data_IF_628015098868
#
_entry.id   IF_628015098868
#
_cell.length_a   1.000
_cell.length_b   1.000
_cell.length_c   1.000
_cell.angle_alpha   90.00
_cell.angle_beta   90.00
_cell.angle_gamma   90.00
#
_symmetry.space_group_name_H-M   'P 1'
#
loop_
_entity.id
_entity.type
_entity.pdbx_description
1 polymer ?
#
# COMPACT_ATOMS: atom_id res chain seq x y z
N UNK A 1 -20.32 27.24 10.01
CA UNK A 1 -19.63 26.05 10.89
C UNK A 1 -18.51 26.98 12.03
N UNK A 2 -18.79 26.82 13.17
CA UNK A 2 -17.67 28.04 13.64
C UNK A 2 -16.48 27.39 14.04
N UNK A 3 -15.21 28.38 14.30
CA UNK A 3 -13.48 27.64 14.55
C UNK A 3 -13.97 26.50 15.57
N UNK A 4 -14.75 26.61 16.93
CA UNK A 4 -14.74 25.72 17.57
C UNK A 4 -15.31 24.23 17.20
N UNK A 5 -15.83 23.90 16.34
CA UNK A 5 -16.79 23.12 15.35
C UNK A 5 -15.40 22.84 14.29
N UNK A 6 -14.71 23.12 13.83
CA UNK A 6 -13.57 23.15 12.79
C UNK A 6 -12.49 22.62 13.31
N UNK A 7 -11.92 23.02 14.88
CA UNK A 7 -11.33 22.27 15.57
C UNK A 7 -11.01 20.96 16.38
N UNK A 8 -12.48 20.36 16.54
CA UNK A 8 -13.60 19.39 16.51
C UNK A 8 -13.07 18.35 15.49
N UNK A 9 -13.76 19.06 14.62
CA UNK A 9 -13.35 18.13 13.22
C UNK A 9 -12.06 17.72 13.12
N UNK A 10 -11.33 18.44 13.13
CA UNK A 10 -9.69 18.16 12.62
C UNK A 10 -9.54 17.32 13.89
N UNK A 11 -9.22 17.68 14.89
CA UNK A 11 -9.36 16.68 16.13
C UNK A 11 -9.80 14.87 15.84
N UNK A 12 -10.52 15.08 15.53
CA UNK A 12 -11.56 14.06 15.14
C UNK A 12 -10.73 12.72 13.98
N UNK A 13 -10.72 14.35 12.79
CA UNK A 13 -9.95 13.48 11.78
C UNK A 13 -8.40 12.80 11.83
N UNK A 14 -7.45 13.67 12.60
CA UNK A 14 -6.34 13.39 13.20
C UNK A 14 -6.34 11.81 14.38
N UNK A 15 -7.32 11.85 15.20
CA UNK A 15 -7.70 10.27 15.85
C UNK A 15 -7.81 9.28 14.64
N UNK A 16 -8.89 9.75 13.50
CA UNK A 16 -9.39 8.61 12.52
C UNK A 16 -7.81 8.33 11.92
N UNK A 17 -7.02 9.17 11.32
CA UNK A 17 -5.31 8.89 10.55
C UNK A 17 -4.49 8.18 11.80
N UNK A 18 -4.63 7.94 12.67
CA UNK A 18 -3.23 7.54 13.76
C UNK A 18 -4.38 6.41 13.83
N UNK A 19 -5.77 6.30 14.08
CA UNK A 19 -6.11 4.24 14.23
C UNK A 19 -5.91 4.08 13.28
N UNK A 20 -6.12 4.51 11.91
CA UNK A 20 -5.88 3.77 10.83
C UNK A 20 -3.96 3.12 10.86
N UNK A 21 -3.07 3.72 10.88
CA UNK A 21 -1.43 3.63 11.26
C UNK A 21 -1.48 2.56 12.09
N UNK A 22 -2.20 2.46 13.24
CA UNK A 22 -1.96 1.39 14.46
C UNK A 22 -2.59 0.34 13.80
N UNK A 23 -3.84 0.10 12.39
CA UNK A 23 -4.47 -0.83 12.36
C UNK A 23 -3.21 -1.45 11.31
N UNK A 24 -2.84 -0.33 10.43
CA UNK A 24 -1.64 -0.88 9.42
C UNK A 24 -0.40 -1.92 10.25
N UNK A 25 -0.03 -1.16 11.20
CA UNK A 25 1.21 -2.00 12.41
C UNK A 25 0.91 -3.14 12.87
N UNK A 26 -0.34 -2.96 13.68
CA UNK A 26 -0.49 -4.67 14.05
C UNK A 26 -0.76 -5.94 12.86
N UNK A 27 -1.45 -5.46 11.57
CA UNK A 27 -1.59 -5.94 10.87
C UNK A 27 -0.75 -6.71 10.56
N UNK A 28 0.83 -6.52 10.24
CA UNK A 28 1.88 -6.65 10.03
C UNK A 28 2.88 -7.21 11.38
N UNK A 29 2.17 -6.94 12.36
CA UNK A 29 2.85 -7.77 13.58
C UNK A 29 2.09 -9.05 13.55
N UNK A 30 1.47 -9.74 13.02
CA UNK A 30 0.71 -10.35 13.62
C UNK A 30 0.31 -11.63 12.94
N UNK A 31 0.57 -11.61 11.68
CA UNK A 31 0.74 -12.64 10.53
C UNK A 31 2.21 -12.92 9.32
N UNK A 32 3.08 -12.20 9.20
CA UNK A 32 4.20 -12.21 8.58
C UNK A 32 5.41 -12.11 9.54
N UNK A 33 6.23 -13.27 9.09
CA UNK A 33 7.82 -13.08 9.45
C UNK A 33 8.26 -11.41 9.65
N UNK A 34 8.67 -11.68 10.68
CA UNK A 34 9.11 -10.47 11.51
C UNK A 34 10.50 -9.65 11.07
N UNK A 35 11.06 -10.17 10.39
CA UNK A 35 12.15 -9.60 9.36
C UNK A 35 11.85 -9.01 7.73
N UNK A 36 10.48 -9.45 7.60
CA UNK A 36 10.11 -8.39 6.21
C UNK A 36 9.23 -7.54 7.12
N UNK A 37 9.77 -6.01 6.44
CA UNK A 37 8.63 -4.64 7.06
C UNK A 37 7.32 -4.27 6.58
N UNK A 38 6.80 -3.38 6.67
CA UNK A 38 5.61 -3.04 6.44
C UNK A 38 6.22 -2.53 4.74
N UNK A 39 7.09 -2.13 4.62
CA UNK A 39 7.32 -1.26 3.04
C UNK A 39 8.07 -2.53 2.13
N UNK A 40 8.48 -3.73 2.38
CA UNK A 40 8.69 -4.89 1.85
C UNK A 40 7.13 -5.83 1.60
N UNK A 41 6.09 -5.78 2.35
CA UNK A 41 5.02 -6.35 2.29
C UNK A 41 4.28 -5.89 1.29
N UNK A 42 4.49 -4.70 1.37
CA UNK A 42 3.62 -3.41 -0.11
C UNK A 42 4.36 -3.47 -1.12
N UNK A 43 5.77 -3.66 -1.34
CA UNK A 43 6.02 -3.80 -2.62
C UNK A 43 5.91 -5.18 -3.17
N UNK A 44 5.82 -6.38 -1.99
CA UNK A 44 5.37 -7.85 -2.52
C UNK A 44 3.93 -7.38 -3.17
N UNK A 45 3.11 -7.31 -2.40
CA UNK A 45 1.68 -7.12 -3.24
C UNK A 45 1.91 -6.58 -3.85
N UNK A 46 2.63 -5.02 -4.39
CA UNK A 46 2.79 -4.43 -5.54
C UNK A 46 2.98 -5.53 -7.10
N UNK A 47 4.17 -6.38 -6.98
CA UNK A 47 4.92 -6.82 -7.93
C UNK A 47 3.89 -8.34 -8.23
N UNK A 48 3.47 -9.07 -7.04
CA UNK A 48 2.40 -9.66 -7.00
C UNK A 48 0.96 -9.83 -8.09
N UNK A 49 0.54 -8.36 -8.10
CA UNK A 49 -0.60 -7.77 -8.88
C UNK A 49 -0.17 -6.99 -9.93
N UNK A 50 1.25 -7.39 -10.31
CA UNK A 50 1.53 -6.51 -11.68
C UNK A 50 2.36 -7.77 -12.13
N UNK A 51 2.91 -8.94 -12.01
CA UNK A 51 3.74 -9.70 -12.08
C UNK A 51 3.55 -10.50 -13.60
N UNK A 52 4.38 -10.25 -14.44
CA UNK A 52 5.76 -9.93 -14.50
C UNK A 52 6.18 -8.70 -14.58
N UNK A 53 7.26 -8.16 -13.87
CA UNK A 53 7.21 -6.70 -14.24
C UNK A 53 8.36 -5.65 -14.03
N UNK A 54 8.65 -4.70 -14.13
CA UNK A 54 10.13 -4.49 -14.63
C UNK A 54 10.42 -3.40 -13.61
N UNK A 55 11.97 -3.04 -13.72
CA UNK A 55 12.29 -1.95 -12.45
C UNK A 55 11.30 -0.69 -12.59
N UNK A 56 11.31 -0.29 -13.91
CA UNK A 56 10.99 0.77 -14.50
C UNK A 56 9.48 0.84 -14.06
N UNK A 57 8.74 -0.46 -14.46
CA UNK A 57 6.72 0.33 -14.31
C UNK A 57 7.33 0.16 -12.55
N UNK A 58 8.06 -0.58 -11.97
CA UNK A 58 7.76 0.04 -10.52
C UNK A 58 8.30 1.12 -10.00
N UNK A 59 8.68 1.62 -10.22
CA UNK A 59 9.52 3.24 -10.07
C UNK A 59 8.19 4.15 -10.24
N UNK A 60 7.62 4.24 -11.55
CA UNK A 60 6.46 4.59 -12.10
C UNK A 60 5.65 4.47 -11.13
N UNK A 61 5.04 2.97 -10.53
CA UNK A 61 3.99 2.64 -9.38
C UNK A 61 4.18 3.41 -8.21
N UNK A 62 5.14 3.61 -7.64
CA UNK A 62 5.65 3.56 -6.81
C UNK A 62 6.02 5.56 -6.85
N UNK A 63 6.01 6.55 -7.54
CA UNK A 63 7.01 7.37 -7.81
C UNK A 63 7.93 7.60 -7.08
N UNK A 64 8.77 6.88 -6.97
CA UNK A 64 10.04 6.88 -6.72
C UNK A 64 11.20 6.89 -7.58
N UNK A 65 12.14 6.78 -7.23
CA UNK A 65 13.51 6.55 -8.00
C UNK A 65 13.49 5.24 -8.60
N UNK A 66 14.35 5.25 -9.58
CA UNK A 66 14.97 3.62 -10.05
C UNK A 66 16.25 3.23 -8.93
N UNK A 67 16.98 3.57 -8.71
CA UNK A 67 17.99 3.68 -7.65
C UNK A 67 17.17 2.94 -6.20
N UNK A 68 16.24 3.84 -5.82
CA UNK A 68 15.30 3.30 -4.43
C UNK A 68 14.31 2.05 -5.08
N UNK A 69 14.08 1.88 -5.84
CA UNK A 69 13.22 0.18 -6.45
C UNK A 69 14.73 -0.44 -6.78
N UNK A 70 15.66 -0.43 -7.25
CA UNK A 70 16.93 -1.42 -7.02
C UNK A 70 17.30 -2.05 -5.97
N UNK A 71 17.11 -0.96 -4.88
CA UNK A 71 17.37 -1.44 -3.40
C UNK A 71 16.93 -2.39 -2.54
N UNK A 72 15.22 -1.64 -2.80
CA UNK A 72 14.35 -2.35 -2.16
C UNK A 72 13.92 -3.77 -2.86
N UNK A 73 13.97 -4.00 -4.15
CA UNK A 73 14.26 -4.94 -4.68
C UNK A 73 14.91 -6.37 -4.54
N UNK A 74 16.43 -5.34 -4.14
CA UNK A 74 17.94 -6.25 -3.99
C UNK A 74 17.50 -6.93 -1.89
N UNK A 75 17.04 -6.05 -1.38
CA UNK A 75 16.41 -6.86 -0.03
C UNK A 75 15.74 -7.78 -0.04
N UNK A 76 14.97 -7.61 -1.32
CA UNK A 76 13.22 -8.80 -1.49
C UNK A 76 14.25 -9.92 -1.42
N UNK A 77 15.15 -9.94 -3.07
CA UNK A 77 15.89 -11.12 -3.56
C UNK A 77 16.99 -11.59 -2.35
N UNK A 78 17.26 -11.10 -1.02
CA UNK A 78 18.44 -11.51 -0.51
C UNK A 78 17.67 -12.24 0.77
N UNK A 79 16.47 -11.77 0.75
CA UNK A 79 14.92 -12.76 1.61
C UNK A 79 14.49 -13.69 0.91
N UNK A 80 15.21 -14.25 -0.05
CA UNK A 80 14.25 -14.91 -1.04
C UNK A 80 12.38 -15.06 -1.52
N UNK A 81 12.40 -13.57 -1.58
CA UNK A 81 11.12 -13.36 -1.97
C UNK A 81 10.80 -12.93 -3.03
N UNK A 82 11.56 -12.95 -3.99
CA UNK A 82 10.64 -12.56 -5.20
C UNK A 82 12.36 -12.91 -6.20
N UNK A 83 11.98 -13.11 -7.40
CA UNK A 83 13.25 -13.76 -8.42
C UNK A 83 13.14 -13.02 -9.62
N UNK A 84 14.46 -12.68 -10.34
CA UNK A 84 14.15 -12.51 -11.69
C UNK A 84 13.42 -13.07 -12.92
N UNK A 85 13.11 -13.15 -14.27
CA UNK A 85 13.57 -13.57 -14.79
C UNK A 85 13.17 -13.70 -16.17
N UNK A 86 14.07 -13.79 -17.73
CA UNK A 86 14.35 -12.96 -18.40
C UNK A 86 12.95 -13.70 -19.59
N UNK A 87 12.95 -12.42 -20.34
CA UNK A 87 11.84 -12.80 -21.43
C UNK A 87 12.22 -13.92 -22.32
N UNK A 88 10.69 -14.67 -22.52
CA UNK A 88 11.06 -15.62 -23.83
C UNK A 88 12.22 -15.18 -24.75
N UNK A 89 11.87 -14.00 -25.27
CA UNK A 89 12.29 -13.65 -26.79
C UNK A 89 13.33 -12.55 -26.22
N UNK A 90 13.98 -12.29 -25.38
CA UNK A 90 15.03 -11.44 -25.33
C UNK A 90 15.59 -11.34 -23.70
N UNK A 91 16.76 -12.07 -23.65
CA UNK A 91 17.38 -12.19 -22.67
C UNK A 91 17.91 -10.82 -21.97
N UNK A 92 17.65 -9.39 -22.38
CA UNK A 92 18.15 -8.20 -22.05
C UNK A 92 17.36 -7.89 -21.14
N UNK A 93 15.79 -8.54 -21.10
CA UNK A 93 14.51 -7.89 -20.70
C UNK A 93 14.12 -8.57 -19.41
N UNK A 94 14.67 -8.30 -18.15
CA UNK A 94 14.35 -9.22 -17.22
C UNK A 94 13.32 -8.61 -16.21
N UNK A 95 12.45 -9.51 -15.70
CA UNK A 95 11.06 -9.61 -15.52
C UNK A 95 11.20 -10.22 -13.77
N UNK A 96 10.58 -9.04 -12.61
CA UNK A 96 10.38 -9.58 -11.25
C UNK A 96 9.26 -10.28 -11.57
N UNK A 97 9.10 -11.18 -10.75
CA UNK A 97 8.11 -12.67 -9.87
C UNK A 97 8.35 -12.75 -8.66
N UNK A 98 7.11 -13.16 -7.93
CA UNK A 98 7.67 -13.68 -6.56
C UNK A 98 7.89 -14.63 -6.31
N UNK A 99 9.02 -15.23 -5.47
CA UNK A 99 9.41 -16.61 -5.09
C UNK A 99 8.20 -17.31 -4.62
N UNK A 100 8.61 -18.59 -4.41
CA UNK A 100 7.45 -19.29 -3.56
C UNK A 100 7.30 -18.81 -2.28
N UNK A 101 8.02 -18.17 -1.60
CA UNK A 101 7.94 -17.67 0.13
C UNK A 101 7.41 -16.13 0.34
N UNK A 102 7.72 -15.51 -1.44
CA UNK A 102 6.80 -14.32 -1.42
C UNK A 102 5.83 -14.60 -2.14
N UNK A 103 5.32 -15.45 -2.70
CA UNK A 103 3.66 -15.93 -2.97
C UNK A 103 3.08 -15.95 -1.43
N UNK A 104 3.49 -16.70 -0.81
CA UNK A 104 3.12 -17.46 0.35
C UNK A 104 2.78 -15.87 1.52
N UNK A 105 3.78 -14.89 1.34
CA UNK A 105 3.74 -13.52 2.13
C UNK A 105 2.31 -12.91 1.31
N UNK A 106 2.39 -12.74 0.34
CA UNK A 106 1.89 -12.07 -0.62
C UNK A 106 -0.16 -12.55 -0.47
N UNK A 107 -0.15 -13.33 -0.30
CA UNK A 107 -1.51 -14.53 -0.15
C UNK A 107 -2.13 -14.13 1.42
N UNK A 108 -0.83 -14.22 2.33
CA UNK A 108 -1.47 -14.06 3.86
C UNK A 108 -2.05 -12.41 3.81
N UNK A 109 -0.87 -11.14 2.89
CA UNK A 109 -0.92 -9.93 2.99
C UNK A 109 -3.06 -9.30 2.02
N UNK A 110 -2.77 -10.52 1.69
CA UNK A 110 -3.98 -10.39 0.70
C UNK A 110 -5.20 -10.41 1.60
N UNK A 111 -4.98 -12.15 1.92
CA UNK A 111 -6.53 -12.29 2.73
C UNK A 111 -6.81 -11.24 3.72
N UNK A 112 -5.85 -10.69 4.65
CA UNK A 112 -5.94 -9.64 5.38
C UNK A 112 -6.88 -8.54 4.87
N UNK A 113 -6.34 -7.90 3.58
CA UNK A 113 -6.92 -6.80 3.26
C UNK A 113 -8.36 -6.88 2.83
N UNK A 114 -8.51 -8.29 2.59
CA UNK A 114 -10.09 -8.41 1.85
C UNK A 114 -10.71 -8.61 3.26
N UNK A 115 -10.25 -9.05 4.74
CA UNK A 115 -11.19 -9.06 5.65
C UNK A 115 -10.88 -7.52 6.24
N UNK A 116 -10.45 -6.70 6.04
CA UNK A 116 -10.13 -5.56 6.47
C UNK A 116 -11.37 -5.00 5.64
N UNK A 117 -11.61 -5.02 4.48
CA UNK A 117 -12.20 -4.27 2.99
C UNK A 117 -13.55 -4.62 3.44
N UNK A 118 -14.13 -6.41 4.05
CA UNK A 118 -14.74 -6.38 3.92
C UNK A 118 -16.10 -5.93 5.16
N UNK A 119 -15.25 -5.64 6.20
CA UNK A 119 -15.36 -5.35 7.97
C UNK A 119 -15.79 -3.81 7.58
N UNK A 120 -14.94 -2.99 6.63
CA UNK A 120 -14.89 -1.54 5.94
C UNK A 120 -16.43 -1.37 5.39
N UNK A 121 -16.78 -2.19 4.50
CA UNK A 121 -17.74 -2.02 3.69
C UNK A 121 -19.13 -2.35 4.59
N UNK A 122 -19.20 -3.29 5.47
CA UNK A 122 -20.24 -3.43 5.97
C UNK A 122 -20.70 -2.17 6.97
N UNK A 123 -19.73 -1.11 6.96
CA UNK A 123 -20.00 0.21 7.69
C UNK A 123 -20.11 0.87 6.50
N UNK A 124 -19.77 0.87 5.43
CA UNK A 124 -20.07 2.27 4.09
C UNK A 124 -21.55 1.83 3.75
N UNK A 125 -22.36 0.37 3.76
CA UNK A 125 -23.33 -0.12 3.37
C UNK A 125 -24.79 0.99 4.20
N UNK A 126 -24.16 1.37 5.56
CA UNK A 126 -24.81 2.24 6.23
C UNK A 126 -25.28 4.06 5.88
N UNK A 127 -24.41 4.28 4.95
CA UNK A 127 -24.09 5.59 4.70
C UNK A 127 -25.06 5.71 2.79
N UNK A 128 -25.64 6.64 2.96
CA UNK A 128 -26.11 6.82 1.30
C UNK A 128 -24.57 7.26 0.66
N UNK A 129 -25.00 7.39 -1.16
CA UNK A 129 -24.36 7.15 -2.03
C UNK A 129 -23.59 8.78 -2.07
N UNK A 130 -24.56 9.71 -1.45
CA UNK A 130 -24.29 11.27 -1.39
C UNK A 130 -23.40 11.39 -0.03
N UNK A 131 -23.22 11.15 0.73
CA UNK A 131 -22.86 10.70 1.91
C UNK A 131 -21.05 10.81 1.70
N UNK A 132 -21.14 9.45 0.80
CA UNK A 132 -20.35 8.60 0.93
C UNK A 132 -19.06 9.57 -0.82
N UNK A 133 -19.81 9.81 -1.93
CA UNK A 133 -19.14 11.25 -2.56
C UNK A 133 -18.67 12.42 -1.83
N UNK A 134 -19.42 13.03 -0.59
CA UNK A 134 -19.51 14.24 -0.20
C UNK A 134 -17.99 14.16 0.40
N UNK A 135 -17.61 12.55 1.48
CA UNK A 135 -16.29 12.23 2.10
C UNK A 135 -15.31 12.17 1.17
N UNK A 136 -15.70 11.84 -0.14
CA UNK A 136 -14.28 11.23 -1.19
C UNK A 136 -14.02 12.91 -1.55
N UNK A 137 -14.88 13.39 -1.69
CA UNK A 137 -14.32 14.71 -2.12
C UNK A 137 -13.87 15.85 -1.21
N UNK A 138 -13.76 15.46 0.22
CA UNK A 138 -13.48 16.06 1.24
C UNK A 138 -11.96 15.74 1.49
N UNK A 139 -11.81 14.19 1.46
CA UNK A 139 -10.12 13.42 1.37
C UNK A 139 -9.50 13.98 0.14
N UNK A 140 -10.11 13.99 -0.92
CA UNK A 140 -9.16 14.83 -2.03
C UNK A 140 -9.16 16.14 -1.89
N UNK A 141 -9.63 17.18 -1.59
CA UNK A 141 -9.15 18.69 -1.30
C UNK A 141 -8.37 18.25 0.03
N UNK A 142 -8.54 17.50 0.92
CA UNK A 142 -7.25 17.94 2.32
C UNK A 142 -6.30 16.95 1.70
N UNK A 143 -5.70 15.92 0.43
CA UNK A 143 -4.66 15.54 -0.06
C UNK A 143 -3.92 16.74 -0.75
N UNK A 144 -5.10 17.44 -1.40
CA UNK A 144 -4.31 18.82 -2.50
C UNK A 144 -3.52 19.47 -1.92
N UNK A 145 -4.05 20.07 -0.86
CA UNK A 145 -3.79 20.43 0.59
C UNK A 145 -2.17 20.35 1.09
N UNK A 146 -2.18 18.77 1.51
CA UNK A 146 -1.01 18.40 1.88
C UNK A 146 -0.01 17.98 0.56
N UNK A 147 -0.22 17.83 -0.35
CA UNK A 147 0.60 18.26 -1.63
C UNK A 147 1.30 19.60 -1.89
N UNK A 148 0.16 20.58 -1.61
CA UNK A 148 0.99 22.15 -1.73
C UNK A 148 1.49 22.56 -0.44
N UNK A 149 1.94 21.77 1.39
CA UNK A 149 2.59 22.08 1.61
C UNK A 149 4.30 21.91 1.61
N UNK A 150 5.19 23.07 2.57
CA UNK A 150 6.85 22.86 1.55
C UNK A 150 7.70 22.39 2.37
N UNK A 151 6.82 21.07 2.90
CA UNK A 151 7.90 20.00 3.48
C UNK A 151 7.49 18.77 2.94
#
# INVERSE_FOLDING_TARGET
MNKKELHKFNNRFNSFVLAFERLKKNQHRNSIDKSITINEVHLIDLIGRNQPVNLVKLSELLEVSRSAITQSVRRLTKKDLVAFEFAPDNEKNKYLILSKKGVEVFNIHKEQQEHIEKAIFSVLRNYSEEDLRMVMKLMGDVEQVWRELPW
#
